data_IF_124432791458
#
_entry.id   IF_124432791458
#
_cell.length_a   1.000
_cell.length_b   1.000
_cell.length_c   1.000
_cell.angle_alpha   90.00
_cell.angle_beta   90.00
_cell.angle_gamma   90.00
#
_symmetry.space_group_name_H-M   'P 1'
#
loop_
_entity.id
_entity.type
_entity.pdbx_description
1 polymer ?
#
# COMPACT_ATOMS: atom_id res chain seq x y z
N UNK A 1 -4.04 2.21 12.71
CA UNK A 1 -3.14 2.88 11.43
C UNK A 1 -3.75 3.56 10.27
N UNK A 2 -5.30 3.24 10.11
CA UNK A 2 -6.02 3.79 9.49
C UNK A 2 -5.83 5.53 9.28
N UNK A 3 -6.57 5.90 10.92
CA UNK A 3 -6.62 6.92 11.55
C UNK A 3 -5.57 7.95 11.08
N UNK A 4 -4.11 7.15 11.41
CA UNK A 4 -3.16 7.84 11.15
C UNK A 4 -2.32 7.72 9.77
N UNK A 5 -2.56 6.81 9.18
CA UNK A 5 -2.73 7.25 7.45
C UNK A 5 -3.41 8.48 7.38
N UNK A 6 -5.07 8.48 7.52
CA UNK A 6 -5.56 9.68 7.12
C UNK A 6 -5.16 11.14 7.90
N UNK A 7 -4.29 11.25 8.66
CA UNK A 7 -3.74 12.21 10.05
C UNK A 7 -2.74 12.68 9.05
N UNK A 8 -1.62 11.65 8.48
CA UNK A 8 -0.22 12.02 7.29
C UNK A 8 -0.78 12.54 6.29
N UNK A 9 -1.68 12.13 5.63
CA UNK A 9 -2.43 12.44 4.07
C UNK A 9 -2.77 13.98 4.28
N UNK A 10 -3.73 14.47 5.22
CA UNK A 10 -3.63 15.93 5.71
C UNK A 10 -2.77 17.02 5.78
N UNK A 11 -1.62 16.09 6.71
CA UNK A 11 0.20 17.18 6.79
C UNK A 11 0.30 17.39 5.50
N UNK A 12 0.42 16.08 4.53
CA UNK A 12 1.30 16.01 3.46
C UNK A 12 0.30 17.27 2.23
N UNK A 13 -0.88 17.08 2.44
CA UNK A 13 -2.02 18.48 1.61
C UNK A 13 -1.38 19.98 2.33
N UNK A 14 -1.60 19.93 3.14
CA UNK A 14 -1.29 21.32 4.19
C UNK A 14 0.38 21.64 3.60
N UNK A 15 0.87 20.95 3.91
CA UNK A 15 2.37 21.02 2.75
C UNK A 15 2.72 21.23 1.94
N UNK A 16 1.60 20.72 0.81
CA UNK A 16 1.81 20.76 -0.76
C UNK A 16 0.81 22.19 -0.87
N UNK A 17 -0.17 22.89 -0.32
CA UNK A 17 -0.74 24.13 -0.16
C UNK A 17 0.57 25.00 0.20
N UNK A 18 1.41 24.67 0.89
CA UNK A 18 2.84 25.62 1.68
C UNK A 18 3.51 25.68 0.41
N UNK A 19 4.03 24.94 -0.40
CA UNK A 19 4.65 24.72 -1.23
C UNK A 19 4.59 25.37 -2.65
N UNK A 20 2.57 25.21 -3.05
CA UNK A 20 2.15 25.74 -3.91
C UNK A 20 2.30 27.59 -3.69
N UNK A 21 2.32 27.93 -2.23
CA UNK A 21 2.25 29.43 -1.96
C UNK A 21 4.03 29.88 -2.51
N UNK A 22 4.73 28.77 -2.02
CA UNK A 22 6.47 28.93 -2.34
C UNK A 22 6.52 29.27 -3.91
N UNK A 23 6.09 28.38 -4.54
CA UNK A 23 6.84 28.03 -5.92
C UNK A 23 5.91 29.99 -6.58
N UNK A 24 4.62 30.00 -6.10
CA UNK A 24 3.72 31.13 -6.80
C UNK A 24 4.64 32.07 -6.31
N UNK A 25 5.22 32.44 -4.80
CA UNK A 25 6.42 33.88 -4.98
C UNK A 25 7.30 33.61 -5.75
N UNK A 26 8.29 32.04 -5.51
CA UNK A 26 9.19 32.37 -6.58
C UNK A 26 9.06 32.93 -7.68
N UNK A 27 8.11 32.19 -8.56
CA UNK A 27 7.43 32.83 -9.55
C UNK A 27 7.73 34.12 -9.74
N UNK A 28 6.80 34.95 -9.26
CA UNK A 28 6.68 36.66 -9.22
C UNK A 28 8.25 37.04 -9.10
N UNK A 29 9.17 36.73 -7.87
CA UNK A 29 10.22 37.05 -7.75
C UNK A 29 11.27 37.02 -9.22
N UNK A 30 11.15 35.93 -9.74
CA UNK A 30 12.08 35.48 -11.29
C UNK A 30 11.17 36.47 -12.41
N UNK A 31 10.47 36.69 -12.04
CA UNK A 31 9.51 37.85 -12.52
C UNK A 31 10.26 39.19 -12.77
N UNK A 32 10.13 40.12 -11.81
CA UNK A 32 10.86 40.61 -11.17
C UNK A 32 11.62 41.20 -10.96
N UNK A 33 12.90 39.93 -10.80
CA UNK A 33 14.12 39.86 -11.19
C UNK A 33 14.48 40.14 -12.95
N UNK A 34 13.84 39.60 -13.96
CA UNK A 34 13.86 39.35 -15.29
C UNK A 34 13.91 41.10 -15.43
N UNK A 35 12.56 41.32 -14.92
CA UNK A 35 12.22 43.27 -15.25
C UNK A 35 12.96 43.94 -14.67
N UNK A 36 14.09 43.87 -13.55
CA UNK A 36 15.33 44.77 -13.34
C UNK A 36 16.78 44.23 -14.32
N UNK A 37 16.51 43.36 -14.65
CA UNK A 37 17.57 43.08 -15.29
C UNK A 37 17.42 43.72 -16.84
N UNK A 38 16.06 43.80 -17.28
CA UNK A 38 15.71 44.67 -18.77
C UNK A 38 15.77 46.07 -18.46
N UNK A 39 15.25 46.57 -16.82
CA UNK A 39 16.00 47.76 -16.99
C UNK A 39 17.60 48.49 -17.05
N UNK A 40 18.27 47.35 -15.82
CA UNK A 40 19.71 48.05 -16.11
C UNK A 40 20.02 47.69 -17.76
N UNK A 41 19.67 46.61 -18.61
CA UNK A 41 19.95 46.72 -20.13
C UNK A 41 19.96 48.25 -20.59
N UNK A 42 18.32 48.62 -20.70
CA UNK A 42 17.91 49.52 -21.21
C UNK A 42 19.01 51.09 -20.52
N UNK A 43 18.82 51.02 -19.32
CA UNK A 43 19.82 52.18 -18.32
C UNK A 43 21.56 52.08 -19.23
N UNK A 44 21.50 50.75 -19.62
CA UNK A 44 23.31 50.55 -19.76
C UNK A 44 23.24 51.25 -21.33
N UNK A 45 22.07 50.77 -21.96
CA UNK A 45 22.29 51.25 -23.42
C UNK A 45 21.72 52.65 -23.57
N UNK A 46 21.53 53.77 -23.26
CA UNK A 46 21.13 54.89 -23.05
C UNK A 46 22.74 55.57 -22.42
N UNK A 47 23.07 55.02 -21.25
CA UNK A 47 24.70 55.53 -20.59
C UNK A 47 25.80 55.11 -21.98
N UNK A 48 25.76 53.76 -23.12
CA UNK A 48 26.39 53.94 -24.37
C UNK A 48 26.51 54.96 -25.26
N UNK A 49 25.37 55.70 -25.31
CA UNK A 49 25.00 56.70 -26.13
C UNK A 49 25.69 57.70 -25.45
N UNK A 50 25.32 58.34 -24.71
CA UNK A 50 25.92 58.90 -24.07
C UNK A 50 27.64 59.33 -23.52
N UNK A 51 28.31 57.81 -23.20
CA UNK A 51 29.36 57.86 -23.41
C UNK A 51 30.46 58.10 -25.21
N UNK A 52 29.32 57.41 -26.05
CA UNK A 52 29.57 57.98 -27.48
C UNK A 52 29.80 59.52 -27.65
N UNK A 53 28.60 60.15 -27.00
CA UNK A 53 28.69 61.50 -27.15
C UNK A 53 29.58 62.26 -27.01
N UNK A 54 30.31 61.37 -25.92
CA UNK A 54 31.79 62.38 -25.13
C UNK A 54 32.68 61.99 -25.82
N UNK A 55 32.68 61.01 -26.32
CA UNK A 55 33.91 60.37 -27.15
C UNK A 55 33.99 61.41 -28.61
N UNK A 56 33.23 61.42 -29.37
CA UNK A 56 32.67 62.47 -29.92
C UNK A 56 33.02 64.07 -30.05
N UNK A 57 32.94 64.31 -28.68
CA UNK A 57 32.91 65.63 -28.26
C UNK A 57 34.73 65.58 -28.06
N UNK A 58 35.27 64.57 -27.70
CA UNK A 58 36.82 64.54 -27.37
C UNK A 58 37.44 64.61 -28.52
N UNK A 59 36.84 64.06 -29.87
CA UNK A 59 37.64 63.85 -31.39
C UNK A 59 37.57 65.43 -31.33
N UNK A 60 36.32 65.99 -31.47
CA UNK A 60 35.86 67.53 -32.23
C UNK A 60 37.17 68.48 -30.95
N UNK A 61 36.69 67.98 -30.14
CA UNK A 61 38.32 69.02 -29.36
C UNK A 61 39.37 69.19 -29.70
N UNK A 62 40.07 67.49 -29.74
CA UNK A 62 41.15 67.05 -30.22
C UNK A 62 41.33 68.14 -31.81
N UNK A 63 40.16 68.03 -32.47
CA UNK A 63 40.19 68.71 -34.22
C UNK A 63 40.89 70.25 -33.92
N UNK A 64 39.96 70.83 -33.00
CA UNK A 64 39.64 72.09 -32.81
C UNK A 64 41.20 72.71 -31.95
N UNK A 65 41.88 71.98 -31.18
CA UNK A 65 43.53 71.64 -30.68
C UNK A 65 44.20 71.56 -31.38
N UNK A 66 44.35 70.40 -32.79
CA UNK A 66 45.17 70.47 -33.35
C UNK A 66 44.88 71.78 -34.62
N UNK A 67 44.14 72.63 -34.76
CA UNK A 67 43.63 73.97 -35.38
C UNK A 67 44.32 74.65 -34.89
N UNK A 68 44.47 74.99 -33.55
CA UNK A 68 44.74 76.15 -32.86
C UNK A 68 46.55 75.64 -33.01
N UNK A 69 47.13 74.59 -32.86
CA UNK A 69 48.45 74.70 -32.62
C UNK A 69 48.86 74.97 -34.17
N UNK A 70 48.35 74.60 -35.60
CA UNK A 70 48.65 75.00 -36.71
C UNK A 70 48.87 76.73 -36.66
N UNK A 71 47.42 77.72 -36.34
CA UNK A 71 47.51 78.59 -36.58
C UNK A 71 48.72 79.58 -35.00
N UNK A 72 48.72 79.16 -34.47
CA UNK A 72 49.83 79.40 -33.33
C UNK A 72 51.60 79.31 -34.07
N UNK A 73 51.40 78.02 -34.76
CA UNK A 73 52.56 78.18 -35.64
C UNK A 73 53.07 78.94 -36.44
N UNK A 74 51.55 79.41 -37.09
CA UNK A 74 51.54 81.03 -37.93
C UNK A 74 51.74 81.78 -37.41
N UNK A 75 51.47 82.39 -36.64
CA UNK A 75 51.80 83.45 -36.12
C UNK A 75 53.22 83.57 -34.98
N UNK A 76 53.85 82.67 -35.48
CA UNK A 76 55.92 82.78 -35.19
C UNK A 76 55.86 83.05 -33.66
N UNK A 77 56.44 84.11 -33.34
CA UNK A 77 57.26 84.23 -31.94
C UNK A 77 55.67 84.55 -31.02
N UNK A 78 55.10 85.43 -31.72
CA UNK A 78 53.45 86.13 -31.22
C UNK A 78 52.52 84.58 -30.48
N UNK A 79 52.50 83.85 -31.48
CA UNK A 79 51.74 82.53 -31.26
C UNK A 79 52.31 81.30 -30.20
N UNK A 80 53.73 81.93 -29.73
CA UNK A 80 54.44 80.87 -28.69
C UNK A 80 53.50 80.06 -27.45
N UNK A 81 52.74 80.84 -26.75
CA UNK A 81 52.66 80.83 -25.78
C UNK A 81 50.78 79.85 -26.18
N UNK A 82 50.33 80.05 -27.01
CA UNK A 82 48.89 79.60 -27.82
C UNK A 82 48.92 78.33 -27.95
N UNK A 83 50.54 77.69 -28.67
CA UNK A 83 51.00 76.74 -28.85
C UNK A 83 51.01 75.80 -28.01
N UNK A 84 51.61 76.31 -26.77
CA UNK A 84 51.45 75.17 -25.14
C UNK A 84 50.20 75.16 -24.96
N UNK A 85 49.29 76.29 -25.11
CA UNK A 85 47.75 75.55 -24.69
C UNK A 85 47.23 74.97 -25.18
N UNK A 86 47.41 75.17 -26.78
CA UNK A 86 46.98 74.09 -27.84
C UNK A 86 47.46 72.96 -27.53
N UNK A 87 48.92 72.69 -27.31
CA UNK A 87 48.87 71.10 -26.87
C UNK A 87 48.60 70.26 -25.79
N UNK A 88 48.20 71.26 -24.67
CA UNK A 88 47.59 70.94 -23.48
C UNK A 88 46.12 70.23 -23.77
N UNK A 89 45.49 70.99 -24.23
CA UNK A 89 44.02 70.87 -24.68
C UNK A 89 43.78 69.93 -25.44
N UNK A 90 44.87 69.55 -26.57
CA UNK A 90 44.59 68.19 -27.48
C UNK A 90 45.26 67.01 -26.89
N UNK A 91 46.23 67.21 -25.56
CA UNK A 91 46.66 66.30 -24.65
C UNK A 91 45.22 65.53 -23.91
N UNK A 92 44.24 66.96 -23.31
CA UNK A 92 43.38 66.43 -22.47
C UNK A 92 42.49 65.83 -23.64
N UNK A 93 42.28 66.28 -24.41
CA UNK A 93 40.89 65.56 -25.46
C UNK A 93 41.91 63.98 -25.90
N UNK A 94 42.95 63.39 -26.00
CA UNK A 94 42.80 61.77 -25.99
C UNK A 94 42.84 61.49 -24.52
N UNK A 95 43.53 61.80 -23.77
CA UNK A 95 42.74 61.38 -22.28
C UNK A 95 41.32 60.73 -22.35
N UNK A 96 40.94 62.35 -22.48
CA UNK A 96 38.93 61.88 -22.37
C UNK A 96 38.77 60.69 -23.48
N UNK A 97 39.07 60.65 -24.78
CA UNK A 97 38.86 59.65 -25.53
C UNK A 97 39.65 58.53 -24.92
N UNK A 98 40.81 58.31 -24.20
CA UNK A 98 40.72 56.41 -23.55
C UNK A 98 40.02 56.12 -22.83
N UNK A 99 39.93 57.20 -22.03
CA UNK A 99 38.48 57.07 -21.05
C UNK A 99 37.40 56.74 -21.42
N UNK A 100 36.47 57.38 -22.47
CA UNK A 100 35.70 57.31 -22.94
C UNK A 100 35.29 55.54 -23.55
N UNK A 101 36.58 55.24 -23.87
CA UNK A 101 36.58 53.75 -24.47
C UNK A 101 36.17 53.16 -23.39
N UNK A 102 37.21 53.34 -22.58
CA UNK A 102 37.88 52.02 -21.33
C UNK A 102 35.80 51.89 -20.76
N UNK A 103 35.52 53.50 -20.63
CA UNK A 103 34.10 53.27 -20.11
C UNK A 103 33.02 52.51 -20.79
N UNK A 104 33.23 52.77 -22.20
CA UNK A 104 32.26 51.97 -23.16
C UNK A 104 32.52 50.46 -22.98
N UNK A 105 33.92 49.93 -22.95
CA UNK A 105 33.71 48.63 -22.80
C UNK A 105 33.34 47.71 -21.14
N UNK A 106 33.06 48.72 -20.04
CA UNK A 106 32.28 48.27 -19.44
C UNK A 106 31.47 48.24 -18.93
N UNK A 107 30.71 49.38 -20.40
CA UNK A 107 29.21 49.05 -20.31
C UNK A 107 28.84 48.08 -21.01
N UNK A 108 29.60 47.79 -21.89
CA UNK A 108 29.19 46.68 -22.99
C UNK A 108 29.27 44.95 -22.07
N UNK A 109 30.51 44.63 -21.00
CA UNK A 109 30.10 43.71 -20.36
C UNK A 109 28.82 43.50 -19.72
N UNK A 110 28.78 44.82 -19.13
CA UNK A 110 26.93 45.12 -17.92
C UNK A 110 26.31 44.82 -18.97
N UNK A 111 25.95 44.79 -20.31
CA UNK A 111 24.89 44.68 -20.66
C UNK A 111 25.30 43.21 -21.11
N UNK A 112 26.17 42.35 -21.32
CA UNK A 112 26.47 41.01 -21.47
C UNK A 112 25.61 40.08 -20.54
N UNK A 113 26.52 40.97 -18.98
CA UNK A 113 25.98 40.23 -17.67
C UNK A 113 24.43 40.32 -17.56
N UNK A 114 23.63 41.78 -18.00
CA UNK A 114 22.35 41.69 -17.74
C UNK A 114 21.71 40.78 -18.71
N UNK A 115 22.17 40.28 -20.18
CA UNK A 115 21.00 39.54 -21.03
C UNK A 115 21.62 38.18 -20.50
N UNK A 116 22.81 37.79 -19.83
CA UNK A 116 22.78 36.40 -19.23
C UNK A 116 22.22 36.50 -17.94
N UNK A 117 21.69 37.29 -16.97
CA UNK A 117 21.01 37.73 -15.98
C UNK A 117 19.40 37.33 -15.98
N UNK A 118 19.32 38.00 -17.70
CA UNK A 118 17.62 37.75 -18.34
C UNK A 118 17.38 35.97 -18.44
N UNK A 119 18.59 35.43 -19.01
CA UNK A 119 18.52 34.06 -19.55
C UNK A 119 18.42 33.41 -18.49
N UNK A 120 19.54 33.51 -17.45
CA UNK A 120 19.40 32.80 -16.12
C UNK A 120 17.96 33.09 -15.25
N UNK A 121 17.17 34.33 -15.48
CA UNK A 121 15.87 34.40 -14.54
C UNK A 121 14.88 33.78 -15.40
N UNK A 122 14.48 33.60 -16.79
CA UNK A 122 13.29 32.47 -17.45
C UNK A 122 14.41 31.36 -17.27
N UNK A 123 15.04 30.34 -17.13
CA UNK A 123 15.32 29.22 -16.73
C UNK A 123 15.07 29.19 -15.33
N UNK A 124 15.53 30.05 -14.33
CA UNK A 124 14.60 29.84 -12.99
C UNK A 124 12.80 29.91 -13.22
N UNK A 125 12.63 30.78 -13.82
CA UNK A 125 10.65 30.58 -14.04
C UNK A 125 10.03 29.49 -14.97
N UNK A 126 11.14 28.68 -15.46
CA UNK A 126 10.76 27.31 -16.23
C UNK A 126 10.77 26.27 -14.75
N UNK A 127 11.89 26.45 -14.45
CA UNK A 127 12.03 25.20 -13.20
C UNK A 127 11.02 25.03 -12.15
N UNK A 128 10.69 26.46 -11.48
CA UNK A 128 9.68 26.54 -10.67
C UNK A 128 8.03 26.20 -11.28
N UNK A 129 7.88 26.40 -12.38
CA UNK A 129 7.09 26.07 -13.28
C UNK A 129 6.47 24.72 -13.69
N UNK A 130 7.89 23.74 -13.29
CA UNK A 130 7.81 22.14 -13.66
C UNK A 130 7.80 21.85 -11.82
N UNK A 131 8.44 22.51 -11.21
CA UNK A 131 7.96 22.51 -9.48
C UNK A 131 6.35 22.29 -9.21
N UNK A 132 5.80 23.70 -9.66
CA UNK A 132 4.40 23.53 -9.50
C UNK A 132 3.81 22.51 -9.97
N UNK A 133 4.30 22.02 -11.34
CA UNK A 133 3.15 20.96 -12.12
C UNK A 133 3.44 19.58 -11.01
N UNK A 134 4.53 19.25 -10.78
CA UNK A 134 4.83 18.26 -9.58
C UNK A 134 4.02 18.41 -8.60
N UNK A 135 4.42 20.12 -7.64
CA UNK A 135 3.58 20.08 -6.40
C UNK A 135 1.98 19.90 -6.64
N UNK A 136 1.19 20.26 -7.66
CA UNK A 136 0.08 19.76 -8.50
C UNK A 136 -0.31 18.42 -8.46
N UNK A 137 0.55 17.22 -8.80
CA UNK A 137 0.90 16.08 -8.66
C UNK A 137 0.82 15.37 -7.55
N UNK A 138 1.46 15.66 -6.84
CA UNK A 138 1.74 15.35 -5.25
C UNK A 138 0.11 15.33 -4.52
N UNK A 139 -0.33 16.72 -4.87
CA UNK A 139 -1.54 17.27 -4.07
C UNK A 139 -2.60 16.29 -4.60
N UNK A 140 -3.15 15.86 -5.90
CA UNK A 140 -3.68 14.68 -6.31
C UNK A 140 -3.36 13.32 -5.87
N UNK A 141 -2.27 13.06 -5.81
CA UNK A 141 -1.92 11.16 -4.85
C UNK A 141 -2.08 11.76 -4.16
N UNK A 142 -1.78 12.58 -2.80
CA UNK A 142 -2.96 12.78 -1.93
C UNK A 142 -4.02 12.91 -1.10
N UNK A 143 -4.66 14.16 -2.01
CA UNK A 143 -5.85 13.40 -2.22
C UNK A 143 -6.73 12.19 -2.36
N UNK A 144 -6.09 11.17 -3.53
CA UNK A 144 -6.73 9.68 -3.77
C UNK A 144 -6.18 8.88 -2.78
N UNK A 145 -5.22 9.38 -1.71
CA UNK A 145 -4.70 8.39 -0.76
C UNK A 145 -5.17 8.79 0.93
N UNK A 146 -5.93 9.85 0.62
CA UNK A 146 -6.89 10.76 1.48
C UNK A 146 -8.59 9.61 1.22
N UNK A 147 -8.75 9.28 0.03
CA UNK A 147 -10.12 9.36 -0.03
C UNK A 147 -9.86 7.49 -0.25
N UNK A 148 -9.13 6.74 -0.50
CA UNK A 148 -8.65 5.30 0.07
C UNK A 148 -8.95 4.84 1.26
N UNK A 149 -8.44 6.19 1.97
CA UNK A 149 -8.29 5.78 3.61
C UNK A 149 -9.74 6.07 4.29
N UNK A 150 -10.62 5.99 3.32
CA UNK A 150 -12.25 6.38 3.87
C UNK A 150 -12.46 5.52 3.70
N UNK A 151 -12.37 4.87 2.10
CA UNK A 151 -12.81 3.17 1.71
C UNK A 151 -12.24 2.05 2.86
N UNK A 152 -11.11 2.35 3.15
CA UNK A 152 -10.54 1.14 4.31
C UNK A 152 -11.57 1.48 5.51
N UNK A 153 -11.94 2.46 5.74
CA UNK A 153 -12.41 3.08 7.56
C UNK A 153 -13.77 2.04 6.93
N UNK A 154 -14.39 2.12 5.90
CA UNK A 154 -15.72 1.82 5.72
C UNK A 154 -15.64 0.32 6.13
N UNK A 155 -14.93 -0.31 5.13
CA UNK A 155 -14.49 -1.59 4.59
C UNK A 155 -14.77 -2.29 6.28
N UNK A 156 -13.52 -1.69 7.02
CA UNK A 156 -13.04 -1.90 8.54
C UNK A 156 -14.53 -2.05 9.24
N UNK A 157 -15.50 -1.04 9.11
CA UNK A 157 -16.63 -0.98 9.82
C UNK A 157 -17.90 -2.48 9.36
N UNK A 158 -17.46 -2.96 7.98
CA UNK A 158 -18.73 -3.58 7.66
C UNK A 158 -17.17 -5.46 8.16
N UNK A 159 -16.22 -5.49 8.23
CA UNK A 159 -15.48 -6.46 8.57
C UNK A 159 -15.61 -6.47 10.12
N UNK A 160 -16.24 -5.34 10.86
CA UNK A 160 -16.03 -5.57 12.31
C UNK A 160 -18.07 -5.83 12.43
N UNK A 161 -18.73 -5.77 12.11
CA UNK A 161 -20.14 -5.99 11.66
C UNK A 161 -20.57 -7.73 11.57
N UNK A 162 -19.49 -8.06 10.53
CA UNK A 162 -19.46 -9.41 10.10
C UNK A 162 -18.48 -10.32 10.86
N UNK A 163 -17.84 -10.06 11.59
CA UNK A 163 -17.42 -10.46 13.04
C UNK A 163 -17.99 -10.77 13.75
N UNK A 164 -19.00 -10.11 14.82
CA UNK A 164 -20.18 -9.88 15.09
C UNK A 164 -20.69 -11.17 15.20
N UNK A 165 -21.67 -10.87 13.45
CA UNK A 165 -22.45 -11.97 13.28
C UNK A 165 -22.07 -13.27 13.56
N UNK A 166 -21.11 -13.52 12.68
CA UNK A 166 -20.65 -14.78 12.90
C UNK A 166 -19.92 -15.12 14.73
N UNK A 167 -19.54 -14.25 15.26
CA UNK A 167 -19.70 -14.36 16.58
C UNK A 167 -21.10 -15.08 17.66
N UNK A 168 -21.76 -14.11 17.18
CA UNK A 168 -23.86 -14.34 17.11
C UNK A 168 -23.74 -15.80 16.82
N UNK A 169 -23.23 -16.14 15.10
CA UNK A 169 -23.86 -17.92 14.63
C UNK A 169 -22.74 -18.64 15.15
N UNK A 170 -21.87 -18.53 15.53
CA UNK A 170 -21.13 -19.36 16.53
C UNK A 170 -21.48 -19.78 17.73
N UNK A 171 -22.43 -18.65 18.90
CA UNK A 171 -22.70 -18.65 19.90
C UNK A 171 -24.04 -19.52 19.77
N UNK A 172 -24.96 -19.80 18.47
CA UNK A 172 -26.05 -20.23 18.29
C UNK A 172 -25.67 -21.78 18.42
N UNK A 173 -24.98 -22.13 17.30
CA UNK A 173 -23.96 -23.24 16.89
C UNK A 173 -23.74 -23.87 18.29
N UNK A 174 -23.19 -23.38 19.07
CA UNK A 174 -22.75 -23.95 20.59
C UNK A 174 -23.56 -24.87 21.35
N UNK A 175 -25.07 -23.53 21.66
CA UNK A 175 -26.27 -23.87 22.44
C UNK A 175 -26.47 -25.10 21.46
N UNK A 176 -27.01 -24.93 20.20
CA UNK A 176 -27.76 -26.13 19.08
C UNK A 176 -26.89 -27.51 19.53
N UNK A 177 -25.46 -27.25 19.59
CA UNK A 177 -24.23 -28.60 19.94
C UNK A 177 -24.96 -29.28 21.20
N UNK A 178 -24.83 -28.12 22.08
CA UNK A 178 -25.10 -28.58 23.85
C UNK A 178 -26.58 -29.20 23.37
N UNK A 179 -27.84 -28.82 23.06
CA UNK A 179 -28.87 -29.78 23.12
C UNK A 179 -28.67 -30.81 21.92
N UNK A 180 -28.46 -31.40 21.29
CA UNK A 180 -27.99 -31.97 20.73
C UNK A 180 -27.34 -33.25 21.40
N UNK A 181 -26.04 -32.87 22.38
CA UNK A 181 -25.35 -33.66 23.61
C UNK A 181 -26.23 -34.32 24.53
N UNK A 182 -27.32 -33.31 25.01
CA UNK A 182 -28.46 -33.81 25.99
C UNK A 182 -29.20 -35.02 25.21
N UNK A 183 -29.71 -34.71 23.81
CA UNK A 183 -31.08 -35.85 23.41
C UNK A 183 -30.29 -37.05 23.12
N UNK A 184 -28.86 -36.41 22.62
CA UNK A 184 -28.20 -38.09 22.60
C UNK A 184 -27.95 -38.53 23.60
N UNK A 185 -27.66 -38.23 25.03
CA UNK A 185 -27.58 -38.78 26.21
C UNK A 185 -28.90 -39.28 26.58
N UNK A 186 -30.12 -38.32 26.54
CA UNK A 186 -31.62 -38.91 26.51
C UNK A 186 -31.61 -40.46 25.78
N UNK A 187 -31.48 -40.39 24.35
CA UNK A 187 -31.50 -41.78 23.47
C UNK A 187 -30.83 -42.61 24.02
N UNK A 188 -29.47 -42.03 24.38
CA UNK A 188 -28.74 -43.73 25.40
C UNK A 188 -29.51 -44.11 26.37
N UNK A 189 -29.98 -43.17 27.34
CA UNK A 189 -30.52 -43.91 28.77
C UNK A 189 -31.59 -44.64 27.93
N UNK A 190 -32.59 -44.02 27.02
CA UNK A 190 -34.02 -45.11 26.60
C UNK A 190 -33.55 -45.96 26.49
N UNK A 191 -32.86 -46.10 25.24
CA UNK A 191 -32.09 -47.24 25.05
C UNK A 191 -31.48 -48.70 25.91
N UNK A 192 -31.29 -47.83 26.64
CA UNK A 192 -30.74 -48.79 28.16
C UNK A 192 -32.00 -49.19 28.56
N UNK A 193 -32.66 -48.63 29.13
CA UNK A 193 -34.17 -48.93 29.76
C UNK A 193 -34.96 -49.64 29.06
N UNK A 194 -34.77 -49.43 27.33
CA UNK A 194 -35.97 -50.56 26.43
C UNK A 194 -35.11 -51.47 26.21
N UNK A 195 -33.60 -51.72 26.89
CA UNK A 195 -33.09 -53.29 26.45
C UNK A 195 -33.27 -53.52 28.02
N UNK A 196 -33.75 -53.30 28.94
CA UNK A 196 -33.55 -54.07 30.22
C UNK A 196 -35.22 -54.70 29.93
N UNK A 197 -36.30 -53.80 29.59
CA UNK A 197 -37.58 -53.97 29.57
C UNK A 197 -37.78 -54.66 28.53
N UNK A 198 -36.98 -55.10 27.35
CA UNK A 198 -36.80 -56.17 26.64
C UNK A 198 -36.52 -57.77 27.42
N UNK A 199 -35.53 -57.70 28.33
CA UNK A 199 -34.85 -58.40 29.09
C UNK A 199 -36.21 -59.18 29.91
N UNK A 200 -36.52 -58.01 30.76
CA UNK A 200 -37.95 -58.54 31.21
C UNK A 200 -38.78 -59.05 30.82
N UNK A 201 -39.06 -58.53 29.51
CA UNK A 201 -40.44 -59.19 29.36
C UNK A 201 -39.81 -60.62 28.81
N UNK A 202 -38.77 -61.25 28.15
CA UNK A 202 -38.38 -62.11 27.90
C UNK A 202 -38.23 -62.99 29.00
N UNK A 203 -37.67 -62.84 30.24
CA UNK A 203 -37.40 -63.54 31.41
C UNK A 203 -39.09 -63.86 31.70
N UNK A 204 -40.44 -62.67 31.75
CA UNK A 204 -41.86 -62.93 32.54
C UNK A 204 -42.27 -64.71 30.97
N UNK A 205 -41.77 -64.07 29.54
CA UNK A 205 -42.59 -65.14 28.43
C UNK A 205 -41.72 -66.84 28.61
N UNK A 206 -40.29 -66.71 29.11
CA UNK A 206 -39.57 -67.63 29.88
C UNK A 206 -40.37 -68.53 31.15
N UNK A 207 -40.52 -68.02 32.04
CA UNK A 207 -41.89 -68.30 33.01
C UNK A 207 -43.23 -68.94 32.81
N UNK A 208 -43.56 -67.98 31.42
CA UNK A 208 -44.61 -68.39 31.27
C UNK A 208 -45.16 -68.97 30.35
N UNK A 209 -44.16 -69.76 29.79
CA UNK A 209 -43.77 -71.11 29.12
C UNK A 209 -43.48 -72.01 30.20
N UNK A 210 -42.27 -72.15 31.18
CA UNK A 210 -42.78 -72.95 32.41
C UNK A 210 -43.69 -73.01 32.98
N UNK A 211 -45.06 -72.46 33.17
CA UNK A 211 -45.65 -72.68 33.76
C UNK A 211 -46.96 -73.30 32.90
N UNK A 212 -46.96 -73.00 31.76
CA UNK A 212 -47.75 -73.77 30.82
C UNK A 212 -47.28 -75.21 30.54
N UNK A 213 -46.02 -75.40 30.41
CA UNK A 213 -45.39 -76.85 30.73
C UNK A 213 -45.58 -77.73 31.79
N UNK A 214 -45.86 -77.07 32.93
CA UNK A 214 -46.14 -77.24 33.80
C UNK A 214 -47.69 -77.67 33.91
N UNK A 215 -48.30 -77.40 33.18
CA UNK A 215 -49.92 -77.03 33.56
C UNK A 215 -50.19 -78.11 32.32
N UNK A 216 -49.53 -78.23 31.78
CA UNK A 216 -49.27 -79.45 30.10
C UNK A 216 -49.46 -80.38 30.62
N UNK A 217 -47.95 -80.82 31.44
CA UNK A 217 -47.68 -81.96 32.84
C UNK A 217 -48.29 -82.36 33.52
N UNK A 218 -49.13 -81.82 33.98
CA UNK A 218 -50.66 -81.45 35.20
C UNK A 218 -52.39 -82.41 34.43
N UNK A 219 -52.43 -81.52 33.12
CA UNK A 219 -53.68 -82.07 32.58
C UNK A 219 -53.24 -83.41 31.74
N UNK A 220 -52.06 -83.46 31.15
CA UNK A 220 -51.41 -84.15 30.17
C UNK A 220 -51.09 -85.79 31.33
N UNK A 221 -51.42 -85.97 32.50
CA UNK A 221 -51.16 -87.03 33.40
C UNK A 221 -52.28 -87.84 33.93
N UNK A 222 -53.18 -87.35 33.09
CA UNK A 222 -54.34 -88.27 32.83
C UNK A 222 -54.72 -89.33 32.30
N UNK A 223 -53.86 -89.77 31.22
CA UNK A 223 -53.33 -90.90 30.62
C UNK A 223 -52.24 -91.34 30.09
N UNK A 224 -51.36 -91.74 31.06
CA UNK A 224 -50.60 -92.53 30.80
C UNK A 224 -50.45 -93.33 31.71
N UNK A 225 -51.19 -94.43 31.77
CA UNK A 225 -50.97 -96.21 32.42
C UNK A 225 -51.21 -97.05 31.65
N UNK A 226 -51.21 -97.09 30.50
CA UNK A 226 -50.74 -98.58 29.98
C UNK A 226 -50.19 -98.76 28.38
N UNK A 227 -49.16 -99.56 28.94
CA UNK A 227 -48.40 -100.30 27.93
C UNK A 227 -47.41 -99.68 27.29
N UNK A 228 -45.92 -99.68 27.86
CA UNK A 228 -44.88 -100.05 27.60
C UNK A 228 -44.27 -101.85 26.48
N UNK A 229 -44.59 -101.26 25.60
CA UNK A 229 -43.57 -102.56 24.64
C UNK A 229 -43.89 -102.02 22.82
N UNK A 230 -42.54 -101.93 22.21
CA UNK A 230 -42.68 -102.92 20.93
C UNK A 230 -42.77 -103.35 19.40
N UNK A 231 -43.13 -102.43 18.55
CA UNK A 231 -42.46 -101.96 18.02
C UNK A 231 -42.61 -101.20 16.13
N UNK A 232 -41.32 -101.26 16.26
CA UNK A 232 -41.28 -101.07 14.69
C UNK A 232 -41.70 -99.30 13.63
N UNK A 233 -40.55 -98.35 13.27
CA UNK A 233 -40.12 -98.31 12.26
C UNK A 233 -40.43 -96.74 11.77
N UNK A 234 -39.94 -95.54 12.07
CA UNK A 234 -39.04 -94.99 11.47
C UNK A 234 -40.20 -94.11 9.82
N UNK A 235 -40.55 -92.87 10.10
CA UNK A 235 -40.52 -91.28 10.13
C UNK A 235 -39.40 -90.33 10.19
N UNK A 236 -38.58 -90.01 9.32
CA UNK A 236 -37.33 -88.80 9.24
C UNK A 236 -37.62 -87.94 9.47
N UNK A 237 -37.69 -86.93 10.15
CA UNK A 237 -37.91 -85.50 10.05
C UNK A 237 -36.40 -85.07 10.99
N UNK A 238 -35.67 -84.46 9.70
CA UNK A 238 -34.75 -83.47 10.09
C UNK A 238 -35.43 -82.39 9.12
N UNK A 239 -35.32 -81.36 10.10
CA UNK A 239 -34.63 -80.07 10.39
C UNK A 239 -34.86 -79.22 11.14
N UNK A 240 -34.80 -79.29 12.40
CA UNK A 240 -34.98 -77.75 13.01
C UNK A 240 -34.36 -76.87 13.94
N UNK A 241 -33.03 -77.03 14.34
CA UNK A 241 -32.41 -76.82 15.63
C UNK A 241 -31.11 -75.70 15.00
N UNK A 242 -32.03 -74.43 14.26
CA UNK A 242 -30.50 -74.13 13.99
C UNK A 242 -31.19 -71.93 13.53
N UNK A 243 -32.65 -72.20 15.17
CA UNK A 243 -32.93 -70.56 14.71
C UNK A 243 -32.48 -70.15 16.39
N UNK A 244 -31.72 -70.55 17.13
CA UNK A 244 -31.64 -69.83 18.68
C UNK A 244 -30.17 -69.36 19.05
N UNK A 245 -29.38 -69.74 17.85
CA UNK A 245 -27.69 -69.00 18.26
C UNK A 245 -27.76 -67.77 17.24
N UNK A 246 -28.27 -67.45 16.44
CA UNK A 246 -28.04 -66.43 15.25
C UNK A 246 -28.56 -65.09 15.78
N UNK A 247 -29.83 -65.15 16.71
CA UNK A 247 -29.73 -63.50 17.85
C UNK A 247 -29.03 -62.96 18.70
N UNK A 248 -28.43 -64.26 19.50
CA UNK A 248 -27.10 -63.74 20.34
C UNK A 248 -26.09 -62.96 20.00
N UNK A 249 -25.93 -63.41 18.85
CA UNK A 249 -24.88 -63.22 18.32
C UNK A 249 -24.87 -62.36 17.32
N UNK A 250 -25.91 -61.08 16.83
CA UNK A 250 -26.08 -60.37 15.97
C UNK A 250 -26.19 -59.09 17.02
N UNK A 251 -26.99 -59.48 18.58
CA UNK A 251 -26.59 -58.44 19.26
C UNK A 251 -25.22 -58.14 19.89
N UNK A 252 -24.53 -59.00 19.92
CA UNK A 252 -23.54 -58.90 20.71
C UNK A 252 -22.24 -57.97 19.83
N UNK A 253 -22.61 -58.45 18.44
CA UNK A 253 -22.27 -57.41 17.29
C UNK A 253 -22.22 -56.25 17.17
N UNK A 254 -24.09 -55.70 17.31
CA UNK A 254 -24.32 -54.70 17.22
C UNK A 254 -24.04 -53.73 18.56
N UNK A 255 -23.95 -54.50 20.72
CA UNK A 255 -23.22 -54.03 21.48
C UNK A 255 -21.51 -54.01 20.89
N UNK A 256 -20.88 -54.65 20.43
CA UNK A 256 -19.17 -54.34 20.25
C UNK A 256 -19.11 -53.00 18.94
N UNK A 257 -19.70 -52.79 17.87
CA UNK A 257 -20.03 -51.92 17.22
C UNK A 257 -20.23 -51.15 17.50
N UNK A 258 -21.10 -50.34 18.84
CA UNK A 258 -21.23 -49.66 19.58
C UNK A 258 -20.34 -48.70 20.20
N UNK A 259 -19.83 -49.71 20.66
CA UNK A 259 -18.43 -49.73 21.52
C UNK A 259 -17.57 -49.29 20.84
N UNK A 260 -17.20 -49.80 19.87
CA UNK A 260 -16.31 -49.27 18.52
C UNK A 260 -16.23 -47.79 18.05
N UNK A 261 -17.48 -47.18 18.45
CA UNK A 261 -18.13 -46.02 18.04
C UNK A 261 -17.57 -45.13 18.58
N UNK A 262 -17.51 -45.69 20.39
CA UNK A 262 -17.03 -44.46 21.43
C UNK A 262 -15.94 -44.05 21.34
N UNK A 263 -14.85 -44.80 20.74
CA UNK A 263 -12.79 -44.63 21.01
C UNK A 263 -12.53 -43.82 18.93
N UNK A 264 -13.23 -43.24 18.28
CA UNK A 264 -12.39 -42.54 17.51
C UNK A 264 -13.60 -41.37 16.86
N UNK A 265 -13.94 -40.90 18.14
CA UNK A 265 -14.50 -39.53 18.38
C UNK A 265 -12.92 -38.84 18.55
N UNK A 266 -12.79 -38.14 17.74
CA UNK A 266 -11.41 -36.80 18.92
C UNK A 266 -10.32 -37.70 17.85
N UNK A 267 -9.93 -37.68 16.68
CA UNK A 267 -8.71 -37.50 15.83
C UNK A 267 -9.03 -35.94 15.11
N UNK A 268 -8.47 -35.28 15.68
CA UNK A 268 -8.43 -33.57 15.03
C UNK A 268 -8.29 -33.55 13.45
N UNK A 269 -9.46 -33.55 13.42
CA UNK A 269 -9.51 -32.65 11.56
C UNK A 269 -9.22 -30.95 11.60
N UNK A 270 -7.55 -31.44 11.24
CA UNK A 270 -6.99 -30.17 10.67
C UNK A 270 -7.58 -30.50 9.25
N UNK A 271 -8.68 -29.59 8.81
CA UNK A 271 -8.98 -29.78 7.02
C UNK A 271 -7.62 -29.07 6.46
N UNK A 272 -7.45 -29.35 5.57
CA UNK A 272 -6.29 -29.14 4.53
C UNK A 272 -7.16 -28.09 3.74
N UNK A 273 -6.79 -27.05 4.14
CA UNK A 273 -7.30 -25.53 2.54
C UNK A 273 -6.10 -26.41 1.65
N UNK A 274 -7.62 -26.61 0.47
CA UNK A 274 -6.89 -27.06 -1.02
C UNK A 274 -6.28 -26.01 -1.32
N UNK A 275 -5.20 -25.90 -1.27
CA UNK A 275 -3.63 -25.08 -1.99
C UNK A 275 -3.58 -25.44 -3.38
N UNK A 276 -4.51 -24.39 -4.29
CA UNK A 276 -3.83 -24.66 -5.64
C UNK A 276 -1.98 -23.71 -6.08
N UNK A 277 -2.37 -25.31 -6.14
CA UNK A 277 0.00 -25.42 -6.77
C UNK A 277 0.10 -24.28 -7.85
N UNK A 278 0.50 -23.30 -7.31
CA UNK A 278 1.04 -21.96 -7.93
C UNK A 278 2.68 -22.56 -8.63
N UNK A 279 3.27 -22.39 -9.69
CA UNK A 279 4.17 -22.85 -9.82
C UNK A 279 5.81 -22.00 -8.63
N UNK A 280 6.59 -22.88 -8.30
CA UNK A 280 7.86 -22.59 -7.99
C UNK A 280 8.58 -21.29 -8.76
N UNK A 281 8.61 -20.45 -9.42
CA UNK A 281 9.49 -19.63 -9.32
C UNK A 281 9.22 -18.30 -9.51
N UNK A 282 10.00 -18.38 -7.91
CA UNK A 282 10.48 -17.02 -7.58
C UNK A 282 11.85 -16.64 -6.99
N UNK A 283 12.60 -16.25 -7.76
CA UNK A 283 13.39 -15.90 -7.20
C UNK A 283 14.43 -14.83 -6.18
N UNK A 284 15.02 -14.99 -5.44
CA UNK A 284 15.19 -14.65 -3.92
C UNK A 284 15.48 -13.34 -3.45
N UNK A 285 15.10 -12.06 -3.82
CA UNK A 285 14.76 -11.07 -3.54
C UNK A 285 16.04 -10.05 -2.42
N UNK A 286 17.26 -10.89 -2.60
CA UNK A 286 18.31 -10.76 -2.18
C UNK A 286 20.24 -10.83 -2.91
N UNK A 287 20.06 -10.98 -4.04
CA UNK A 287 20.71 -10.98 -4.96
C UNK A 287 21.04 -8.71 -5.31
N UNK A 288 21.54 -9.12 -4.25
CA UNK A 288 22.46 -7.49 -4.12
C UNK A 288 22.94 -7.19 -5.52
N UNK A 289 22.39 -5.88 -5.86
CA UNK A 289 23.46 -5.05 -7.10
C UNK A 289 25.02 -4.85 -6.55
N UNK A 290 26.35 -5.45 -7.40
CA UNK A 290 27.16 -5.03 -7.11
C UNK A 290 27.50 -3.81 -7.15
N UNK A 291 27.68 -3.17 -6.26
CA UNK A 291 28.06 -1.16 -6.44
C UNK A 291 29.58 -1.61 -5.84
N UNK A 292 30.29 -1.11 -6.81
CA UNK A 292 31.38 -0.52 -6.88
C UNK A 292 31.91 -0.06 -5.64
N UNK A 293 32.60 -0.19 -4.68
CA UNK A 293 33.37 0.54 -3.47
C UNK A 293 34.18 1.92 -4.05
N UNK A 294 33.74 2.65 -5.32
CA UNK A 294 34.48 4.08 -5.38
C UNK A 294 33.36 5.29 -5.49
N UNK A 295 32.21 5.28 -4.44
CA UNK A 295 31.57 6.53 -4.85
C UNK A 295 30.81 6.77 -3.34
N UNK A 296 31.63 6.10 -2.23
CA UNK A 296 31.53 6.60 -1.27
C UNK A 296 32.79 7.88 -0.40
N UNK A 297 33.71 8.15 -1.35
CA UNK A 297 34.07 9.30 -1.12
C UNK A 297 34.12 10.54 -1.18
N UNK A 298 32.99 11.14 -1.47
CA UNK A 298 32.56 12.35 -1.71
C UNK A 298 31.17 12.56 -1.26
N UNK A 299 30.98 12.72 0.05
CA UNK A 299 30.44 13.28 0.80
C UNK A 299 30.54 13.73 2.23
#
# INVERSE_FOLDING_TARGET
>A
RVNVNAEHSREANRMTDEMEIAARQCSETAKKMAQANQQIKNSSDETAKIVKTIDEIAFQTNLLALNAAVEAARAGDAGKGFAVVAEEVRNLALRSAEAAKTTSQLIEESQAASTNGLEVSNQVGEMIDQIAQGVQKVSQIVADLTASSDDQANLLAQIASACKEQAQGIEQVNTAVSQLDEVTQENASSSEESAAASEELSAQAMQLKDTIMILDSIIGASDIATRRTTNSRRFSASDSAADEESCVEDMHRIHTAIQGIGHQGLKSGSSSSTHTRFPKDREKSEDVIPLEDDELSEF
#
